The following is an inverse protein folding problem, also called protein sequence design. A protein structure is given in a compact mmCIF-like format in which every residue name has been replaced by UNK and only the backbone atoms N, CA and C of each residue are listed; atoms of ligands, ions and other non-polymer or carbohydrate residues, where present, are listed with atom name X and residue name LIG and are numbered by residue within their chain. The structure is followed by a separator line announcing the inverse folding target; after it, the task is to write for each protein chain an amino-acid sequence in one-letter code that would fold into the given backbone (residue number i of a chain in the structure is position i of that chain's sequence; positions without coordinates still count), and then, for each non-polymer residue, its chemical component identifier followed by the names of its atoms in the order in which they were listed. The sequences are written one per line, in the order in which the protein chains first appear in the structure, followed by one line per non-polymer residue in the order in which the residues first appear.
data_IF_506300104131
#
_entry.id   IF_506300104131
#
_cell.length_a   1.000
_cell.length_b   1.000
_cell.length_c   1.000
_cell.angle_alpha   90.00
_cell.angle_beta   90.00
_cell.angle_gamma   90.00
#
_symmetry.space_group_name_H-M   'P 1'
#
loop_
_entity.id
_entity.type
_entity.pdbx_description
1 polymer ?
#
# COMPACT_ATOMS: atom_id res chain seq x y z
N UNK A 1 35.75 -12.63 60.77
CA UNK A 1 34.86 -13.43 59.60
C UNK A 1 35.54 -13.15 58.17
N UNK A 2 36.30 -14.30 57.65
CA UNK A 2 37.63 -14.30 56.78
C UNK A 2 36.66 -14.03 55.12
N UNK A 3 37.76 -13.30 54.31
CA UNK A 3 37.04 -12.63 53.32
C UNK A 3 37.13 -13.68 52.37
N UNK A 4 38.01 -14.72 52.45
CA UNK A 4 38.35 -16.47 51.64
C UNK A 4 36.65 -17.00 51.55
N UNK A 5 35.81 -16.69 52.72
CA UNK A 5 34.53 -17.29 52.94
C UNK A 5 33.43 -16.62 52.07
N UNK A 6 33.09 -14.96 51.82
CA UNK A 6 32.56 -14.44 51.48
C UNK A 6 32.94 -14.64 50.08
N UNK A 7 33.60 -14.99 49.50
CA UNK A 7 34.11 -15.29 47.76
C UNK A 7 33.42 -16.53 46.93
N UNK A 8 33.16 -17.33 48.05
CA UNK A 8 32.25 -18.55 47.69
C UNK A 8 31.06 -18.78 48.22
N UNK A 9 30.60 -17.57 48.81
CA UNK A 9 29.00 -17.89 48.73
C UNK A 9 28.78 -17.01 47.66
N UNK A 10 29.54 -16.10 47.15
CA UNK A 10 29.27 -15.42 45.94
C UNK A 10 29.22 -15.79 44.14
N UNK A 11 30.09 -17.04 44.66
CA UNK A 11 30.11 -17.75 43.18
C UNK A 11 29.01 -18.84 43.24
N UNK A 12 28.76 -19.17 44.44
CA UNK A 12 27.59 -20.26 44.38
C UNK A 12 26.08 -19.46 44.08
N UNK A 13 26.05 -17.95 44.20
CA UNK A 13 24.73 -17.49 44.02
C UNK A 13 24.38 -17.27 42.25
N UNK A 14 25.89 -17.08 41.44
CA UNK A 14 25.77 -16.65 39.79
C UNK A 14 25.47 -18.49 39.41
N UNK A 15 26.10 -19.56 39.68
CA UNK A 15 25.57 -20.66 38.92
C UNK A 15 24.16 -21.19 38.60
N UNK A 16 23.45 -20.64 39.77
CA UNK A 16 21.97 -20.94 39.20
C UNK A 16 21.29 -20.33 39.14
N UNK A 17 21.18 -19.15 38.59
CA UNK A 17 20.69 -18.29 37.45
C UNK A 17 21.02 -18.27 35.69
N UNK A 18 21.81 -19.59 35.29
CA UNK A 18 22.13 -19.94 34.54
C UNK A 18 21.61 -21.13 33.80
N UNK A 19 20.71 -21.82 34.72
CA UNK A 19 19.65 -22.74 34.84
C UNK A 19 18.40 -22.67 34.69
N UNK A 20 18.10 -21.44 33.74
CA UNK A 20 16.56 -21.31 33.66
C UNK A 20 16.05 -22.54 31.97
N UNK A 21 15.17 -23.39 32.97
CA UNK A 21 14.73 -24.26 31.88
C UNK A 21 14.80 -23.51 30.61
N UNK A 22 15.16 -24.20 29.20
CA UNK A 22 14.79 -23.87 28.26
C UNK A 22 13.52 -23.83 28.17
N UNK A 23 12.57 -22.85 27.84
CA UNK A 23 11.12 -22.89 27.55
C UNK A 23 11.05 -24.12 26.15
N UNK A 24 10.76 -25.30 26.35
CA UNK A 24 10.35 -25.75 25.38
C UNK A 24 8.75 -25.61 24.77
N UNK A 25 8.56 -24.75 23.94
CA UNK A 25 7.79 -24.35 23.41
C UNK A 25 6.87 -25.36 22.92
N UNK A 26 5.55 -25.67 23.39
CA UNK A 26 5.08 -27.02 23.18
C UNK A 26 4.87 -27.01 21.03
N UNK A 27 5.14 -28.18 20.21
CA UNK A 27 4.89 -28.73 19.17
C UNK A 27 3.31 -28.69 19.23
N UNK A 28 2.80 -27.62 18.11
CA UNK A 28 1.52 -27.85 17.98
C UNK A 28 1.49 -28.92 16.54
N UNK A 29 0.48 -29.35 16.69
CA UNK A 29 0.23 -30.55 15.74
C UNK A 29 -0.72 -29.80 14.86
N UNK A 30 -0.37 -30.09 13.65
CA UNK A 30 -1.28 -28.98 12.46
C UNK A 30 -1.65 -30.10 11.61
N UNK A 31 -2.97 -29.91 10.88
CA UNK A 31 -3.65 -30.82 10.09
C UNK A 31 -3.55 -29.87 8.27
N UNK A 32 -2.66 -29.77 7.28
CA UNK A 32 -2.95 -29.09 6.56
C UNK A 32 -3.66 -29.24 5.64
N UNK A 33 -4.85 -28.41 5.11
CA UNK A 33 -6.08 -28.49 4.11
C UNK A 33 -5.61 -29.28 2.77
N UNK A 34 -6.08 -29.86 2.47
CA UNK A 34 -5.79 -30.58 1.02
C UNK A 34 -5.69 -30.06 0.10
N UNK A 35 -4.43 -29.68 -0.66
CA UNK A 35 -4.38 -29.07 -1.98
C UNK A 35 -4.20 -30.41 -2.75
N UNK A 36 -5.08 -30.48 -3.85
CA UNK A 36 -5.42 -31.48 -5.16
C UNK A 36 -4.22 -30.93 -5.55
N UNK A 37 -3.76 -31.96 -6.57
CA UNK A 37 -2.82 -31.81 -7.39
C UNK A 37 -3.10 -32.28 -8.85
N UNK A 38 -3.05 -31.28 -9.72
CA UNK A 38 -3.75 -31.24 -11.39
C UNK A 38 -2.39 -32.68 -12.21
N UNK A 39 -2.51 -32.77 -12.78
CA UNK A 39 -1.60 -33.43 -14.15
C UNK A 39 -1.44 -31.82 -15.09
N UNK A 40 -1.59 -31.06 -14.73
CA UNK A 40 -0.91 -29.84 -15.37
C UNK A 40 0.57 -29.84 -15.56
N UNK A 41 1.11 -29.66 -17.07
CA UNK A 41 2.43 -30.09 -16.86
C UNK A 41 2.82 -29.19 -18.68
N UNK A 42 4.23 -28.01 -18.39
CA UNK A 42 4.49 -27.22 -19.21
C UNK A 42 5.47 -27.74 -19.73
N UNK A 43 6.20 -27.71 -20.59
CA UNK A 43 6.89 -27.36 -21.75
C UNK A 43 8.43 -26.40 -21.89
N UNK A 44 9.21 -26.30 -21.41
CA UNK A 44 10.15 -25.41 -21.71
C UNK A 44 11.82 -25.81 -22.18
N UNK A 45 11.88 -25.49 -23.91
CA UNK A 45 12.71 -25.97 -24.77
C UNK A 45 12.96 -27.69 -25.18
N UNK A 46 11.67 -28.18 -25.08
CA UNK A 46 11.66 -29.96 -24.80
C UNK A 46 11.50 -30.81 -23.82
N UNK A 47 11.74 -29.71 -22.05
CA UNK A 47 11.55 -30.45 -21.19
C UNK A 47 10.38 -30.47 -20.38
N UNK A 48 9.96 -31.17 -19.97
CA UNK A 48 8.52 -31.14 -19.26
C UNK A 48 8.72 -30.92 -17.74
N UNK A 49 7.97 -29.77 -17.11
CA UNK A 49 8.15 -29.25 -15.94
C UNK A 49 6.72 -29.76 -15.22
N UNK A 50 6.34 -30.30 -14.70
CA UNK A 50 5.14 -30.50 -13.29
C UNK A 50 4.55 -29.53 -13.18
N UNK A 51 3.90 -28.88 -12.92
CA UNK A 51 2.98 -27.25 -12.22
C UNK A 51 1.48 -28.16 -11.78
N UNK A 52 1.41 -29.04 -10.68
CA UNK A 52 0.31 -30.07 -9.68
C UNK A 52 -0.76 -28.43 -9.02
N UNK A 53 0.06 -27.57 -9.08
CA UNK A 53 -1.19 -26.43 -8.34
C UNK A 53 -1.45 -25.18 -9.40
N UNK A 54 -1.41 -24.93 -10.91
CA UNK A 54 -1.68 -24.76 -11.52
C UNK A 54 -3.18 -23.77 -11.23
N UNK A 55 -3.96 -24.59 -11.46
CA UNK A 55 -5.49 -24.78 -10.75
C UNK A 55 -5.50 -23.30 -9.56
N UNK A 56 -4.43 -23.12 -8.76
CA UNK A 56 -4.19 -21.63 -7.97
C UNK A 56 -4.11 -20.82 -8.65
N UNK A 57 -4.11 -20.34 -9.66
CA UNK A 57 -3.42 -19.20 -10.57
C UNK A 57 -4.56 -18.38 -10.92
N UNK A 58 -5.69 -19.01 -10.84
CA UNK A 58 -7.32 -18.33 -11.18
C UNK A 58 -7.67 -18.00 -9.93
N UNK A 59 -7.11 -16.70 -9.63
CA UNK A 59 -7.86 -15.78 -8.52
C UNK A 59 -9.41 -15.57 -8.27
N UNK A 60 -10.01 -15.73 -8.79
CA UNK A 60 -11.32 -15.99 -9.32
C UNK A 60 -11.93 -17.48 -9.13
N UNK A 61 -11.60 -18.37 -9.41
CA UNK A 61 -12.16 -19.41 -9.15
C UNK A 61 -12.60 -20.05 -7.55
N UNK A 62 -13.61 -20.07 -7.39
CA UNK A 62 -14.22 -20.99 -6.39
C UNK A 62 -13.14 -21.73 -5.04
N UNK A 63 -12.26 -22.54 -5.84
CA UNK A 63 -11.48 -23.72 -5.21
C UNK A 63 -10.15 -23.21 -4.94
N UNK A 64 -9.88 -21.82 -5.16
CA UNK A 64 -8.79 -21.17 -5.10
C UNK A 64 -9.43 -20.01 -4.02
N UNK A 65 -10.39 -19.89 -4.01
CA UNK A 65 -11.20 -18.88 -2.62
C UNK A 65 -11.43 -19.85 -1.26
N UNK A 66 -11.79 -21.19 -1.97
CA UNK A 66 -12.15 -21.92 -0.30
C UNK A 66 -10.49 -22.64 0.01
N UNK A 67 -10.01 -22.27 -0.74
CA UNK A 67 -8.76 -23.42 -0.53
C UNK A 67 -7.60 -21.79 0.26
N UNK A 68 -7.94 -20.80 0.06
CA UNK A 68 -7.08 -19.79 0.90
C UNK A 68 -7.95 -19.47 2.36
N UNK A 69 -8.89 -20.01 2.09
CA UNK A 69 -9.54 -20.33 3.53
C UNK A 69 -9.37 -20.66 4.54
N UNK A 70 -9.31 -21.74 3.94
CA UNK A 70 -8.68 -23.47 4.74
C UNK A 70 -7.03 -22.84 5.31
N UNK A 71 -6.71 -22.10 4.48
CA UNK A 71 -5.07 -22.03 5.19
C UNK A 71 -5.21 -20.89 6.11
N UNK A 72 -5.78 -19.98 5.73
CA UNK A 72 -6.35 -18.78 7.13
C UNK A 72 -6.52 -19.54 8.53
N UNK A 73 -7.56 -20.87 8.15
CA UNK A 73 -7.95 -21.13 9.36
C UNK A 73 -6.91 -21.74 9.95
N UNK A 74 -6.38 -22.75 9.30
CA UNK A 74 -4.77 -23.75 9.91
C UNK A 74 -4.04 -22.37 10.29
N UNK A 75 -3.84 -21.24 10.24
CA UNK A 75 -3.12 -20.47 10.02
C UNK A 75 -3.36 -19.64 11.48
N UNK A 76 -4.36 -19.07 11.80
CA UNK A 76 -5.19 -18.29 12.45
C UNK A 76 -5.24 -19.19 13.82
N UNK A 77 -5.48 -20.55 13.60
CA UNK A 77 -5.79 -21.70 14.83
C UNK A 77 -4.34 -21.82 15.23
N UNK A 78 -3.23 -21.94 14.56
CA UNK A 78 -2.23 -21.92 14.88
C UNK A 78 -1.70 -20.98 15.85
N UNK A 79 -1.84 -19.60 14.97
CA UNK A 79 -1.45 -17.93 15.63
C UNK A 79 -2.23 -17.88 17.03
N UNK A 80 -3.29 -18.46 17.39
CA UNK A 80 -3.91 -17.78 18.43
C UNK A 80 -3.65 -18.77 19.77
N UNK A 81 -2.87 -20.14 19.36
CA UNK A 81 -2.27 -20.59 20.44
C UNK A 81 -0.82 -19.98 20.90
N UNK A 82 -0.02 -18.98 20.44
CA UNK A 82 1.28 -18.29 20.80
C UNK A 82 0.67 -17.54 22.13
N UNK A 83 1.17 -18.17 23.28
CA UNK A 83 0.46 -17.12 24.46
C UNK A 83 0.79 -15.71 25.26
N UNK A 84 1.96 -15.38 24.11
CA UNK A 84 2.26 -14.32 23.87
C UNK A 84 2.20 -13.27 22.99
N UNK A 85 1.35 -13.84 21.80
CA UNK A 85 0.89 -12.96 21.16
C UNK A 85 0.15 -11.68 21.27
N UNK A 86 -1.02 -11.91 21.71
CA UNK A 86 -1.27 -10.75 22.86
C UNK A 86 -0.47 -9.42 23.35
N UNK A 87 0.32 -10.14 23.76
CA UNK A 87 1.36 -8.96 24.63
C UNK A 87 2.55 -8.31 22.93
N UNK A 88 2.80 -8.90 22.34
CA UNK A 88 3.82 -8.66 21.24
C UNK A 88 2.58 -7.36 20.49
N UNK A 89 1.11 -7.78 19.98
CA UNK A 89 0.35 -7.01 19.79
C UNK A 89 -0.01 -5.83 20.61
N UNK A 90 0.31 -5.58 21.91
CA UNK A 90 -0.06 -4.60 22.75
C UNK A 90 1.00 -4.18 22.86
N UNK A 91 2.41 -4.25 22.81
CA UNK A 91 3.46 -4.11 22.81
C UNK A 91 3.99 -2.79 21.58
N UNK A 92 3.24 -3.31 20.59
CA UNK A 92 3.38 -2.76 19.19
C UNK A 92 2.42 -1.62 18.92
N UNK A 93 1.78 -1.72 19.68
CA UNK A 93 -0.04 -0.42 19.84
C UNK A 93 0.99 0.56 20.25
N UNK A 94 1.21 0.32 21.75
CA UNK A 94 1.80 1.13 22.39
C UNK A 94 3.15 2.01 21.96
N UNK A 95 4.14 1.59 21.32
CA UNK A 95 5.34 1.87 20.67
C UNK A 95 5.22 2.94 19.33
N UNK A 96 3.84 2.26 18.85
CA UNK A 96 2.92 2.97 17.45
C UNK A 96 2.61 4.04 17.96
N UNK A 97 1.89 4.18 19.01
CA UNK A 97 0.79 5.61 19.44
C UNK A 97 1.58 6.33 19.72
N UNK A 98 2.20 7.60 18.54
CA UNK A 98 2.79 8.58 18.86
C UNK A 98 2.44 9.44 17.84
N UNK A 99 2.03 10.65 18.01
CA UNK A 99 1.89 12.04 17.04
C UNK A 99 2.90 11.64 15.93
N UNK A 100 2.73 11.46 14.87
CA UNK A 100 3.52 12.19 13.84
C UNK A 100 3.69 13.00 12.58
N UNK A 101 4.71 14.08 12.33
CA UNK A 101 4.10 15.13 11.61
C UNK A 101 5.03 14.99 10.57
N UNK A 102 4.76 15.27 9.26
CA UNK A 102 5.52 15.45 7.92
C UNK A 102 6.59 16.92 8.32
N UNK A 103 7.29 16.56 6.94
CA UNK A 103 7.94 17.98 6.99
C UNK A 103 6.61 18.79 5.87
N UNK A 104 6.34 20.13 6.08
CA UNK A 104 5.84 21.30 5.37
C UNK A 104 6.06 21.37 3.94
N UNK A 105 4.99 21.25 3.08
CA UNK A 105 4.88 22.50 1.52
C UNK A 105 4.47 23.23 1.28
N UNK A 106 5.36 24.47 0.79
CA UNK A 106 4.18 25.23 0.55
C UNK A 106 3.42 25.33 -1.11
N UNK A 107 2.08 25.15 -0.98
CA UNK A 107 1.49 25.74 -2.38
C UNK A 107 0.14 26.68 -2.32
N UNK A 108 0.72 27.56 -3.26
CA UNK A 108 -0.21 28.51 -3.02
C UNK A 108 0.14 29.14 -1.78
N UNK A 109 -0.99 29.99 -1.28
CA UNK A 109 -1.16 30.56 -0.16
C UNK A 109 -1.04 30.12 1.10
N UNK A 110 -0.85 28.80 0.98
CA UNK A 110 -0.92 27.23 2.23
C UNK A 110 0.45 27.16 2.33
N UNK A 111 0.99 26.48 3.44
CA UNK A 111 1.41 24.57 4.03
C UNK A 111 0.76 23.69 3.84
N UNK A 112 1.35 22.24 3.42
CA UNK A 112 0.33 21.39 3.83
C UNK A 112 1.39 20.43 4.23
N UNK A 113 0.98 19.93 5.44
CA UNK A 113 1.35 18.65 5.70
C UNK A 113 0.73 17.25 6.48
N UNK A 114 1.44 16.20 6.29
CA UNK A 114 0.65 14.85 6.86
C UNK A 114 0.80 14.92 8.66
N UNK A 115 -0.39 14.52 9.42
CA UNK A 115 -0.80 14.08 10.71
C UNK A 115 -1.44 12.99 11.08
N UNK A 116 -0.52 12.21 11.95
CA UNK A 116 -1.11 11.04 12.29
C UNK A 116 -1.01 11.59 13.69
N UNK A 117 -2.23 11.07 14.57
CA UNK A 117 -2.32 11.35 15.99
C UNK A 117 -1.80 9.98 17.20
N UNK A 118 -1.92 9.10 16.28
CA UNK A 118 -0.53 7.65 16.46
C UNK A 118 -1.42 6.50 16.21
N UNK A 119 -2.61 6.17 16.25
CA UNK A 119 -3.39 4.94 15.44
C UNK A 119 -4.39 4.59 14.22
N UNK A 120 -4.64 6.25 13.83
CA UNK A 120 -5.17 6.10 12.41
C UNK A 120 -4.14 5.35 11.47
N UNK A 121 -5.20 4.36 10.52
CA UNK A 121 -5.40 3.91 9.40
C UNK A 121 -4.62 4.75 8.40
N UNK A 122 -4.56 5.47 7.87
CA UNK A 122 -3.97 6.10 6.84
C UNK A 122 -3.71 8.18 8.07
N UNK A 123 -2.60 8.57 7.75
CA UNK A 123 -2.35 9.65 7.82
C UNK A 123 -2.98 11.23 7.06
N UNK A 124 -3.61 12.11 7.95
CA UNK A 124 -4.76 12.51 7.13
C UNK A 124 -3.58 14.03 6.85
N UNK A 125 -4.31 14.68 5.41
CA UNK A 125 -3.33 15.82 5.03
C UNK A 125 -4.29 17.21 5.60
N UNK A 126 -3.09 18.05 6.05
CA UNK A 126 -3.56 19.53 6.89
C UNK A 126 -3.05 20.22 6.23
N UNK A 127 -3.48 21.41 6.47
CA UNK A 127 -2.88 22.72 6.12
C UNK A 127 -2.85 24.05 6.71
N UNK A 128 -2.09 24.73 6.57
CA UNK A 128 -2.66 26.05 7.32
C UNK A 128 -2.14 27.26 6.28
N UNK A 129 -2.89 28.56 6.53
CA UNK A 129 -1.95 29.61 6.16
C UNK A 129 -0.55 29.90 6.36
N UNK A 130 0.08 30.20 5.00
CA UNK A 130 1.83 30.12 4.91
C UNK A 130 2.28 31.40 5.70
N UNK A 131 1.27 32.28 5.89
CA UNK A 131 1.49 34.01 6.91
C UNK A 131 1.18 33.36 8.59
N UNK A 132 0.90 32.09 8.72
CA UNK A 132 0.44 32.25 9.96
C UNK A 132 -0.84 32.31 9.75
N UNK A 133 -1.83 31.06 10.66
CA UNK A 133 -3.08 31.10 11.33
C UNK A 133 -3.22 29.06 11.42
N UNK A 134 -4.53 29.37 11.77
CA UNK A 134 -4.71 27.81 12.23
C UNK A 134 -4.83 26.98 11.40
N UNK A 135 -4.24 25.35 12.31
CA UNK A 135 -4.42 24.23 10.92
C UNK A 135 -5.80 23.72 10.97
N UNK A 136 -6.24 23.43 9.43
CA UNK A 136 -7.40 23.12 8.92
C UNK A 136 -7.23 21.52 8.34
N UNK A 137 -8.44 20.79 8.80
CA UNK A 137 -8.03 19.33 8.03
C UNK A 137 -8.32 19.73 6.37
N UNK A 138 -7.67 19.05 5.34
CA UNK A 138 -7.24 19.12 4.12
C UNK A 138 -8.21 18.06 3.50
N UNK A 139 -7.24 17.09 3.94
CA UNK A 139 -8.29 15.72 2.85
C UNK A 139 -7.77 14.05 3.65
N UNK A 140 -9.14 13.92 4.42
CA UNK A 140 -8.74 12.30 5.33
C UNK A 140 -9.30 11.10 4.36
N UNK A 141 -7.36 10.57 4.48
CA UNK A 141 -8.19 9.03 3.46
C UNK A 141 -8.73 8.12 4.61
N UNK A 142 -9.23 8.46 5.90
CA UNK A 142 -9.77 7.42 6.30
C UNK A 142 -11.13 7.33 6.09
N UNK A 143 -11.72 8.65 5.41
CA UNK A 143 -13.04 8.07 5.02
C UNK A 143 -13.09 8.16 3.57
N UNK A 144 -11.69 7.40 2.82
CA UNK A 144 -12.35 7.06 1.08
C UNK A 144 -12.34 5.50 1.18
N UNK A 145 -13.05 4.54 2.31
CA UNK A 145 -13.36 3.24 2.66
C UNK A 145 -13.43 2.79 4.02
N UNK A 146 -14.32 2.76 4.23
CA UNK A 146 -15.23 2.13 5.74
C UNK A 146 -14.06 1.50 6.43
N UNK A 147 -13.34 0.38 5.78
CA UNK A 147 -12.35 -0.43 6.34
C UNK A 147 -10.93 0.31 6.63
N UNK A 148 -10.59 1.26 5.80
CA UNK A 148 -9.20 2.13 6.10
C UNK A 148 -8.32 1.16 5.12
N UNK A 149 -8.80 0.80 4.47
CA UNK A 149 -8.12 -0.37 2.97
C UNK A 149 -7.33 0.85 1.88
N UNK A 150 -8.45 2.01 1.60
CA UNK A 150 -8.21 2.92 0.52
C UNK A 150 -6.90 3.59 1.28
N UNK A 151 -6.02 4.12 0.30
CA UNK A 151 -5.08 4.94 0.64
C UNK A 151 -4.40 6.19 -0.45
N UNK A 152 -3.63 7.03 -0.14
CA UNK A 152 -3.11 7.78 -1.27
C UNK A 152 -2.32 7.17 -1.81
N UNK A 153 -2.25 6.81 -3.15
CA UNK A 153 -1.09 6.51 -4.04
C UNK A 153 -0.02 7.87 -4.85
N UNK A 154 0.28 9.50 -4.80
CA UNK A 154 0.25 10.00 -4.96
C UNK A 154 -0.60 10.97 -5.06
N UNK A 155 0.21 12.20 -5.01
CA UNK A 155 -0.81 13.61 -5.51
C UNK A 155 0.24 14.90 -5.50
N UNK A 156 -0.75 15.99 -6.67
CA UNK A 156 0.17 17.38 -6.83
C UNK A 156 -1.27 18.00 -7.05
N UNK A 157 -0.23 19.78 -6.76
CA UNK A 157 -0.44 20.47 -6.71
C UNK A 157 -0.89 20.89 -7.83
N UNK A 158 -1.82 22.05 -8.88
CA UNK A 158 -0.71 23.09 -9.89
C UNK A 158 -0.20 23.78 -9.52
N UNK A 159 0.77 24.49 -10.01
CA UNK A 159 1.63 25.51 -9.61
C UNK A 159 1.17 26.88 -9.09
N UNK A 160 0.00 27.01 -9.60
CA UNK A 160 -0.67 28.42 -8.36
C UNK A 160 -1.21 27.82 -7.08
N UNK A 161 -1.10 26.75 -6.55
CA UNK A 161 -2.28 25.59 -5.62
C UNK A 161 -3.29 25.45 -5.68
N UNK A 162 -4.13 26.50 -6.60
CA UNK A 162 -5.52 25.98 -6.72
C UNK A 162 -6.58 24.92 -6.93
N UNK A 163 -5.77 24.18 -7.47
CA UNK A 163 -6.43 22.49 -7.56
C UNK A 163 -5.51 21.99 -7.38
N UNK A 164 -5.83 20.58 -6.72
CA UNK A 164 -5.59 18.91 -6.32
C UNK A 164 -5.61 18.30 -7.04
N UNK A 165 -5.08 17.09 -7.60
CA UNK A 165 -4.89 16.17 -8.18
C UNK A 165 -4.45 14.51 -7.26
N UNK A 166 -4.98 13.75 -6.76
CA UNK A 166 -4.75 12.45 -5.53
C UNK A 166 -5.52 11.64 -6.69
N UNK A 167 -4.75 10.34 -6.34
CA UNK A 167 -4.21 8.64 -6.92
C UNK A 167 -4.82 8.05 -5.54
N UNK A 168 -5.71 7.35 -5.71
CA UNK A 168 -6.30 6.81 -4.45
C UNK A 168 -6.40 4.74 -5.04
N UNK A 169 -5.58 4.17 -4.22
CA UNK A 169 -5.74 2.73 -4.09
C UNK A 169 -6.69 2.33 -3.10
N UNK A 170 -7.36 1.57 -3.89
CA UNK A 170 -8.40 0.30 -3.10
C UNK A 170 -7.32 -1.32 -2.70
N UNK A 171 -7.84 -1.49 -1.46
CA UNK A 171 -6.87 -2.34 -1.19
C UNK A 171 -5.50 -2.78 -1.24
N UNK A 172 -5.09 -2.30 -0.98
CA UNK A 172 -3.42 -2.34 -1.65
C UNK A 172 -2.97 -2.42 -3.20
N UNK A 173 -4.12 -2.43 -4.20
CA UNK A 173 -3.49 -3.04 -5.45
C UNK A 173 -2.81 -1.43 -5.92
N UNK A 174 -1.86 -2.10 -7.38
CA UNK A 174 -1.44 -0.95 -7.73
C UNK A 174 -1.79 0.01 -8.53
N UNK A 175 -3.01 -0.80 -8.50
CA UNK A 175 -4.17 0.05 -9.60
C UNK A 175 -4.39 1.15 -8.69
N UNK A 176 -4.66 2.74 -9.59
CA UNK A 176 -4.91 4.03 -8.76
C UNK A 176 -6.20 4.60 -9.56
N UNK A 177 -7.22 5.15 -9.22
CA UNK A 177 -8.05 6.65 -9.63
C UNK A 177 -7.73 7.40 -9.12
N UNK A 178 -7.76 8.26 -9.63
CA UNK A 178 -7.21 9.48 -9.67
C UNK A 178 -8.19 10.41 -9.98
N UNK A 179 -8.74 11.40 -9.03
CA UNK A 179 -9.38 12.30 -8.67
C UNK A 179 -9.07 13.95 -8.87
N UNK A 180 -9.94 15.08 -8.88
CA UNK A 180 -9.61 16.36 -8.83
C UNK A 180 -10.32 17.25 -8.11
N UNK A 181 -9.94 17.75 -6.82
CA UNK A 181 -10.49 18.68 -6.13
C UNK A 181 -10.09 20.50 -6.21
N UNK A 182 -10.99 21.49 -6.08
CA UNK A 182 -10.29 22.88 -5.94
C UNK A 182 -9.64 22.97 -4.51
N UNK A 183 -8.43 23.05 -4.43
CA UNK A 183 -7.86 23.50 -3.69
C UNK A 183 -8.56 24.25 -2.46
N UNK A 184 -8.89 25.14 -2.57
CA UNK A 184 -9.30 26.34 -1.56
C UNK A 184 -10.47 26.12 -0.75
N UNK A 185 -11.55 25.40 -1.78
CA UNK A 185 -13.06 25.07 -0.92
C UNK A 185 -12.77 23.67 -0.63
N UNK A 186 -11.92 22.83 -1.26
CA UNK A 186 -12.10 21.57 -1.09
C UNK A 186 -13.26 20.80 -1.64
N UNK A 187 -14.35 21.24 -2.45
CA UNK A 187 -14.84 20.65 -3.51
C UNK A 187 -14.39 19.98 -4.82
N UNK A 188 -14.62 18.94 -4.60
CA UNK A 188 -14.29 17.59 -5.54
C UNK A 188 -14.74 18.19 -7.34
N UNK A 189 -14.08 17.92 -8.16
CA UNK A 189 -14.53 18.26 -9.72
C UNK A 189 -14.95 17.35 -10.00
N UNK A 190 -15.73 16.93 -11.12
CA UNK A 190 -16.20 15.76 -12.03
C UNK A 190 -15.41 15.15 -12.29
N UNK A 191 -14.00 15.39 -12.94
CA UNK A 191 -12.41 15.48 -13.47
C UNK A 191 -12.29 13.75 -12.93
N UNK A 192 -12.19 12.83 -13.28
CA UNK A 192 -11.43 11.39 -12.68
C UNK A 192 -10.68 10.64 -13.92
N UNK A 193 -9.88 10.36 -13.82
CA UNK A 193 -9.03 9.19 -14.45
C UNK A 193 -9.08 7.50 -13.65
N UNK A 194 -9.99 6.49 -14.27
CA UNK A 194 -10.18 5.35 -13.54
C UNK A 194 -8.55 4.53 -14.29
N UNK A 195 -8.22 3.35 -13.22
CA UNK A 195 -7.45 2.40 -14.00
C UNK A 195 -6.31 2.93 -14.44
N UNK A 196 -5.57 4.18 -13.54
CA UNK A 196 -4.26 4.33 -14.01
C UNK A 196 -3.37 3.72 -13.02
N UNK A 197 -1.80 3.37 -13.24
CA UNK A 197 -0.70 2.40 -12.72
C UNK A 197 0.31 2.90 -12.98
N UNK A 198 0.79 2.89 -12.08
CA UNK A 198 2.51 2.85 -11.92
C UNK A 198 2.90 4.73 -12.22
N UNK A 199 2.08 5.55 -12.03
CA UNK A 199 1.88 6.65 -12.70
C UNK A 199 2.26 8.00 -11.66
N UNK A 200 3.08 9.01 -12.41
CA UNK A 200 2.80 10.42 -11.66
C UNK A 200 1.08 11.05 -11.85
N UNK A 201 1.23 12.40 -11.58
CA UNK A 201 0.29 13.55 -12.05
C UNK A 201 1.35 14.71 -12.21
N UNK A 202 1.53 14.72 -13.64
CA UNK A 202 2.34 15.76 -14.39
C UNK A 202 1.27 17.17 -14.46
N UNK A 203 0.90 18.55 -14.43
CA UNK A 203 0.46 19.60 -14.49
C UNK A 203 0.44 19.91 -15.17
N UNK A 204 -0.36 20.44 -16.58
CA UNK A 204 0.69 21.42 -17.51
C UNK A 204 -0.35 22.46 -17.33
N UNK A 205 -0.50 23.95 -16.43
CA UNK A 205 -1.06 24.66 -16.31
C UNK A 205 -2.24 24.54 -15.47
N UNK A 206 -3.15 24.87 -15.42
CA UNK A 206 -4.63 24.64 -14.95
C UNK A 206 -5.45 23.30 -15.81
N UNK A 207 -4.71 23.68 -17.16
CA UNK A 207 -5.65 23.19 -17.99
C UNK A 207 -5.98 21.58 -18.32
N UNK A 208 -4.96 20.52 -17.22
CA UNK A 208 -4.70 19.12 -17.27
C UNK A 208 -3.65 18.96 -17.05
N UNK A 209 -3.68 17.17 -17.13
CA UNK A 209 -2.79 16.61 -16.44
C UNK A 209 -1.79 15.31 -17.58
N UNK A 210 -0.31 15.15 -17.00
CA UNK A 210 -0.24 14.04 -18.04
C UNK A 210 0.09 12.25 -17.05
N UNK A 211 -0.69 11.80 -16.86
CA UNK A 211 -0.58 10.47 -16.16
C UNK A 211 -0.44 9.14 -17.67
N UNK A 212 -0.29 8.20 -16.66
CA UNK A 212 0.37 6.81 -17.21
C UNK A 212 -0.79 5.71 -16.69
N UNK A 213 -1.33 4.88 -17.97
CA UNK A 213 -2.02 3.70 -17.81
C UNK A 213 -1.56 2.70 -18.73
N UNK A 214 -2.11 1.44 -18.26
CA UNK A 214 -2.66 0.36 -19.47
C UNK A 214 -3.74 0.35 -19.74
N UNK A 215 -3.86 -0.48 -20.97
CA UNK A 215 -5.19 -0.96 -21.68
C UNK A 215 -5.34 -1.93 -20.26
N UNK A 216 -7.11 -1.93 -19.97
CA UNK A 216 -7.84 -2.40 -19.10
C UNK A 216 -7.06 -3.77 -19.64
N UNK A 217 -7.00 -5.31 -19.01
CA UNK A 217 -6.50 -6.07 -19.45
C UNK A 217 -7.66 -7.23 -19.44
N UNK A 218 -7.95 -7.83 -20.26
CA UNK A 218 -8.94 -8.98 -19.91
C UNK A 218 -8.90 -9.78 -18.92
N UNK A 219 -9.92 -10.53 -17.87
CA UNK A 219 -9.98 -11.13 -17.19
C UNK A 219 -9.37 -10.36 -16.09
N UNK A 220 -8.73 -11.00 -14.83
CA UNK A 220 -8.65 -10.43 -13.57
C UNK A 220 -7.59 -9.38 -13.46
N UNK A 221 -7.95 -8.09 -13.38
CA UNK A 221 -6.69 -7.18 -12.93
C UNK A 221 -5.87 -6.94 -12.25
N UNK A 222 -5.39 -8.18 -10.99
CA UNK A 222 -5.03 -8.59 -10.37
C UNK A 222 -3.79 -9.44 -10.91
N UNK A 223 -3.95 -10.12 -11.47
CA UNK A 223 -2.95 -11.06 -12.55
C UNK A 223 -2.51 -11.44 -13.85
N UNK A 224 -3.53 -10.54 -14.69
CA UNK A 224 -3.56 -10.24 -16.03
C UNK A 224 -2.19 -9.50 -16.35
N UNK A 225 -1.72 -9.70 -17.20
CA UNK A 225 -0.35 -9.34 -18.19
C UNK A 225 -0.34 -7.72 -18.05
N UNK A 226 0.29 -6.59 -17.70
CA UNK A 226 0.24 -5.52 -18.43
C UNK A 226 1.50 -5.10 -18.66
N UNK A 227 1.80 -4.78 -20.38
CA UNK A 227 3.10 -4.75 -20.60
C UNK A 227 3.22 -3.18 -21.56
N UNK A 228 2.00 -3.03 -22.41
CA UNK A 228 2.39 -1.55 -23.06
C UNK A 228 1.55 -0.33 -21.81
N UNK A 229 2.69 0.25 -21.58
CA UNK A 229 2.40 1.30 -20.48
C UNK A 229 2.19 2.43 -21.82
N UNK A 230 1.60 3.19 -21.55
CA UNK A 230 1.28 4.52 -22.21
C UNK A 230 0.80 5.66 -21.47
N UNK A 231 1.35 7.09 -21.69
CA UNK A 231 1.09 8.44 -21.51
C UNK A 231 -0.02 8.99 -21.81
N UNK A 232 -1.05 9.43 -21.27
CA UNK A 232 -1.84 10.20 -21.64
C UNK A 232 -2.04 11.28 -21.06
N UNK A 233 -2.35 12.67 -21.35
CA UNK A 233 -3.03 13.35 -21.43
C UNK A 233 -4.56 14.09 -21.02
N UNK A 234 -4.95 14.44 -19.64
CA UNK A 234 -6.56 14.35 -19.50
C UNK A 234 -6.53 15.55 -19.19
N UNK A 235 -7.38 16.56 -20.08
CA UNK A 235 -8.04 17.88 -20.29
C UNK A 235 -9.29 18.43 -19.03
N UNK A 236 -8.99 18.80 -18.19
CA UNK A 236 -10.21 19.47 -17.04
C UNK A 236 -11.28 19.54 -18.14
N UNK A 237 -12.43 19.59 -17.40
CA UNK A 237 -13.88 19.34 -17.70
C UNK A 237 -14.35 18.41 -18.88
N UNK A 238 -13.42 17.15 -19.61
CA UNK A 238 -13.70 16.72 -20.14
C UNK A 238 -13.50 14.81 -19.74
N UNK A 239 -14.43 14.07 -20.69
CA UNK A 239 -14.90 12.68 -20.65
C UNK A 239 -13.44 11.89 -20.31
N UNK A 240 -12.55 10.91 -19.67
CA UNK A 240 -11.34 9.97 -19.90
C UNK A 240 -11.51 9.94 -20.84
N UNK A 241 -12.36 9.10 -21.60
CA UNK A 241 -12.48 8.23 -23.12
C UNK A 241 -12.14 9.54 -24.39
N UNK A 242 -11.66 11.07 -23.74
CA UNK A 242 -11.39 11.96 -24.88
C UNK A 242 -9.92 12.19 -24.48
N UNK A 243 -9.29 11.50 -23.99
CA UNK A 243 -8.11 11.50 -23.13
C UNK A 243 -6.75 11.73 -24.25
N UNK A 244 -5.64 12.38 -24.15
CA UNK A 244 -5.03 12.13 -25.51
C UNK A 244 -3.69 11.29 -25.36
N UNK A 245 -3.39 10.58 -26.00
CA UNK A 245 -2.59 9.45 -26.15
C UNK A 245 -1.37 10.48 -26.62
N UNK A 246 -0.18 10.58 -25.55
CA UNK A 246 0.68 11.44 -25.57
C UNK A 246 2.44 10.56 -26.37
N UNK A 247 2.58 9.57 -26.07
CA UNK A 247 3.22 8.98 -26.21
C UNK A 247 3.16 7.30 -25.55
N UNK A 248 3.82 6.15 -25.75
CA UNK A 248 3.60 4.87 -25.93
C UNK A 248 2.89 4.14 -27.23
N UNK A 249 3.57 3.06 -27.48
CA UNK A 249 2.57 2.00 -28.58
C UNK A 249 3.27 0.40 -27.97
N UNK A 250 2.32 0.00 -29.37
CA UNK A 250 2.28 -1.89 -29.01
C UNK A 250 3.92 -2.03 -29.19
N UNK A 251 4.61 -0.81 -30.00
CA UNK A 251 5.73 -1.94 -30.68
C UNK A 251 6.65 -1.87 -29.38
N UNK A 252 6.54 -1.25 -28.50
CA UNK A 252 7.54 -1.31 -27.35
C UNK A 252 6.69 -1.57 -25.82
N UNK A 253 6.83 -2.92 -26.10
CA UNK A 253 6.14 -3.57 -24.77
C UNK A 253 7.33 -3.40 -23.59
N UNK A 254 6.39 -4.15 -22.41
CA UNK A 254 7.72 -3.81 -21.45
C UNK A 254 8.47 -2.61 -20.95
N UNK A 255 8.22 -1.68 -21.42
CA UNK A 255 8.44 -0.71 -20.84
C UNK A 255 7.64 0.77 -19.95
N UNK A 256 8.18 1.27 -19.50
CA UNK A 256 7.67 1.71 -18.44
C UNK A 256 7.48 3.79 -18.71
N UNK A 257 6.53 4.10 -18.98
CA UNK A 257 6.54 5.61 -19.29
C UNK A 257 6.13 6.39 -18.50
N UNK A 258 6.59 7.97 -18.01
CA UNK A 258 6.06 8.80 -17.28
C UNK A 258 6.59 9.95 -17.75
N UNK A 259 5.83 10.94 -17.19
CA UNK A 259 6.02 12.31 -17.47
C UNK A 259 6.28 13.33 -16.21
N UNK A 260 7.47 14.54 -16.87
CA UNK A 260 7.37 15.84 -15.65
C UNK A 260 7.22 16.45 -16.86
N UNK A 261 6.17 18.04 -16.24
CA UNK A 261 6.59 19.10 -16.92
C UNK A 261 7.32 19.96 -15.76
N UNK A 262 8.63 20.20 -16.64
CA UNK A 262 9.53 21.47 -15.77
C UNK A 262 8.68 22.48 -15.00
N UNK A 263 9.36 23.22 -13.64
CA UNK A 263 9.30 24.30 -12.98
C UNK A 263 8.70 25.23 -13.58
N UNK A 264 8.96 25.79 -15.03
CA UNK A 264 9.01 26.95 -15.85
C UNK A 264 7.90 26.54 -16.91
N UNK A 265 7.19 25.15 -16.69
CA UNK A 265 6.00 24.92 -17.82
C UNK A 265 6.75 24.52 -18.65
#
# INVERSE_FOLDING_TARGET
MNIKSILYVTAAGLVTLACQPQEKFPTIDMTYPESKKSDHVDSYWGESVADPYRWMEDDYADETKAWVQAQNEVTFAYLEQIPFREAIRKRLEEVWNYERISAPSKNGDFEYFYKNDGLQNQSILYRRPYEGGAEELFLDPNKLSEDGTSSLGGAAFTSDGSLFAYAVSVAGSDWRDIYVMNALTKEPLEDKVLDAKFTGIAWKGNEGFFYSTYDKPGGSKLSAFTNNHKLYYHKLGTDQSQDVLVFGDDNNPRRYVGASVTEDG
#
